data_IF_367415445539
#
_entry.id   IF_367415445539
#
_cell.length_a   1.000
_cell.length_b   1.000
_cell.length_c   1.000
_cell.angle_alpha   90.00
_cell.angle_beta   90.00
_cell.angle_gamma   90.00
#
_symmetry.space_group_name_H-M   'P 1'
#
loop_
_entity.id
_entity.type
_entity.pdbx_description
1 polymer ?
#
# COMPACT_ATOMS: atom_id res chain seq x y z
N UNK A 1 22.75 0.72 -4.50
CA UNK A 1 23.11 1.87 -3.32
C UNK A 1 22.22 2.57 -4.16
N UNK A 2 22.60 3.95 -5.09
CA UNK A 2 22.66 4.70 -5.59
C UNK A 2 22.15 4.69 -7.21
N UNK A 3 21.99 2.77 -7.68
CA UNK A 3 22.08 2.29 -9.00
C UNK A 3 20.50 2.86 -9.35
N UNK A 4 19.17 2.74 -8.47
CA UNK A 4 18.26 3.08 -8.83
C UNK A 4 17.62 4.19 -8.79
N UNK A 5 16.65 4.93 -10.07
CA UNK A 5 15.76 6.12 -9.94
C UNK A 5 15.49 6.15 -8.53
N UNK A 6 14.89 5.24 -8.22
CA UNK A 6 13.70 4.81 -6.96
C UNK A 6 14.54 5.36 -5.78
N UNK A 7 15.88 4.32 -5.82
CA UNK A 7 16.79 4.57 -4.68
C UNK A 7 17.21 5.45 -3.84
N UNK A 8 17.23 6.48 -5.29
CA UNK A 8 17.22 7.87 -5.70
C UNK A 8 16.66 8.74 -4.95
N UNK A 9 15.39 9.14 -5.03
CA UNK A 9 13.90 9.12 -4.86
C UNK A 9 13.97 9.06 -2.91
N UNK A 10 14.06 8.15 -2.80
CA UNK A 10 13.88 7.59 -1.67
C UNK A 10 15.51 8.44 -0.54
N UNK A 11 16.63 8.60 -1.20
CA UNK A 11 17.41 8.92 -0.10
C UNK A 11 17.45 10.49 -0.19
N UNK A 12 16.62 11.46 -1.35
CA UNK A 12 16.26 12.99 -1.21
C UNK A 12 15.79 12.36 -0.49
N UNK A 13 14.55 11.93 -0.17
CA UNK A 13 13.15 12.22 0.72
C UNK A 13 13.70 11.86 2.16
N UNK A 14 14.70 10.50 2.74
CA UNK A 14 14.75 10.84 3.79
C UNK A 14 15.82 12.36 3.98
N UNK A 15 16.51 12.90 3.75
CA UNK A 15 17.71 14.10 3.22
C UNK A 15 16.98 15.13 3.58
N UNK A 16 15.78 15.49 2.96
CA UNK A 16 14.87 16.81 2.68
C UNK A 16 13.84 16.65 3.82
N UNK A 17 13.38 15.19 4.48
CA UNK A 17 12.57 15.49 5.60
C UNK A 17 13.59 15.30 7.09
N UNK A 18 14.68 15.90 6.80
CA UNK A 18 15.28 15.93 8.35
C UNK A 18 16.58 14.66 8.82
N UNK A 19 16.45 13.94 7.69
CA UNK A 19 17.32 13.31 8.03
C UNK A 19 19.01 13.70 7.74
N UNK A 20 19.27 14.96 7.09
CA UNK A 20 20.34 14.90 7.04
C UNK A 20 20.95 15.70 8.60
N UNK A 21 20.00 16.38 9.52
CA UNK A 21 20.31 16.71 10.57
C UNK A 21 20.40 15.45 11.78
N UNK A 22 19.93 14.35 11.18
CA UNK A 22 20.70 13.16 11.69
C UNK A 22 22.20 12.66 12.03
N UNK A 23 22.62 13.33 11.10
CA UNK A 23 24.18 13.02 11.22
C UNK A 23 25.38 13.77 12.20
N UNK A 24 24.54 15.02 12.85
CA UNK A 24 24.52 15.56 14.07
C UNK A 24 24.74 14.73 15.35
N UNK A 25 24.01 13.63 15.32
CA UNK A 25 23.62 12.96 16.28
C UNK A 25 24.13 11.87 16.11
N UNK A 26 25.39 11.31 16.35
CA UNK A 26 25.83 9.61 16.07
C UNK A 26 25.16 8.87 16.73
N UNK A 27 23.98 9.12 17.60
CA UNK A 27 23.33 7.77 18.29
C UNK A 27 22.06 6.97 17.71
N UNK A 28 22.17 8.18 16.91
CA UNK A 28 20.68 7.89 15.92
C UNK A 28 21.01 7.46 14.59
N UNK A 29 22.37 7.69 14.14
CA UNK A 29 22.94 7.26 12.96
C UNK A 29 23.01 5.74 12.71
N UNK A 30 24.06 4.92 14.10
CA UNK A 30 23.50 4.00 14.40
C UNK A 30 22.80 3.44 14.50
N UNK A 31 21.27 3.81 14.80
CA UNK A 31 19.83 3.25 14.36
C UNK A 31 19.64 2.67 13.28
N UNK A 32 20.18 3.76 12.66
CA UNK A 32 19.35 3.98 11.00
C UNK A 32 20.11 2.53 10.40
N UNK A 33 21.43 2.13 10.98
CA UNK A 33 21.98 1.30 9.70
C UNK A 33 21.64 0.08 9.90
N UNK A 34 20.47 -0.85 10.81
CA UNK A 34 20.65 -2.23 10.45
C UNK A 34 18.86 -1.67 9.67
N UNK A 35 18.24 -1.21 10.17
CA UNK A 35 17.13 -0.40 9.26
C UNK A 35 17.63 -0.45 7.52
N UNK A 36 18.55 0.19 7.14
CA UNK A 36 19.07 0.65 5.97
C UNK A 36 19.58 -0.37 5.06
N UNK A 37 20.48 -1.65 6.10
CA UNK A 37 20.72 -2.43 5.53
C UNK A 37 20.11 -3.45 5.16
N UNK A 38 18.58 -3.91 6.23
CA UNK A 38 17.44 -4.85 5.87
C UNK A 38 16.73 -4.68 4.86
N UNK A 39 16.61 -2.99 4.13
CA UNK A 39 16.08 -2.78 3.35
C UNK A 39 16.52 -2.25 1.67
N UNK A 40 17.93 -1.82 2.19
CA UNK A 40 18.73 -1.75 0.69
C UNK A 40 19.05 -3.03 0.02
N UNK A 41 19.75 -3.94 0.79
CA UNK A 41 20.53 -5.38 0.38
C UNK A 41 18.90 -5.73 -0.14
N UNK A 42 18.03 -6.07 -0.14
CA UNK A 42 16.13 -6.30 -0.42
C UNK A 42 16.72 -6.46 -1.97
N UNK A 43 16.40 -7.30 -2.75
CA UNK A 43 15.59 -7.18 -4.09
C UNK A 43 14.50 -6.88 -4.37
N UNK A 44 13.63 -6.80 -3.63
CA UNK A 44 12.26 -5.84 -4.01
C UNK A 44 12.12 -4.75 -3.67
N UNK A 45 11.71 -4.15 -4.25
CA UNK A 45 11.01 -2.42 -4.41
C UNK A 45 10.56 -2.44 -3.07
N UNK A 46 9.48 -2.89 -2.76
CA UNK A 46 8.45 -2.98 -2.04
C UNK A 46 8.79 -2.53 -0.48
N UNK A 47 10.46 -3.15 -0.41
CA UNK A 47 10.77 -2.85 1.21
C UNK A 47 11.88 -1.35 1.13
N UNK A 48 12.39 -0.98 0.31
CA UNK A 48 13.40 0.65 0.39
C UNK A 48 12.62 1.46 -0.62
N UNK A 49 11.23 1.05 -1.69
CA UNK A 49 10.82 2.53 -2.17
C UNK A 49 9.96 3.23 -1.36
N UNK A 50 9.65 4.05 -1.91
CA UNK A 50 8.58 5.03 -0.94
C UNK A 50 6.85 5.35 -0.99
N UNK A 51 6.58 4.11 -2.13
CA UNK A 51 5.10 3.89 -2.47
C UNK A 51 4.92 3.08 -1.68
N UNK A 52 5.15 2.32 -0.77
CA UNK A 52 4.60 1.54 0.70
C UNK A 52 5.23 2.42 1.89
N UNK A 53 3.99 1.69 3.06
CA UNK A 53 4.37 2.27 4.65
C UNK A 53 5.68 1.27 5.12
N UNK A 54 6.62 0.84 3.99
CA UNK A 54 8.08 0.06 4.79
C UNK A 54 9.15 1.34 4.89
N UNK A 55 8.87 2.24 4.91
CA UNK A 55 9.67 3.18 5.00
C UNK A 55 10.06 4.13 6.43
N UNK A 56 8.56 3.63 7.35
CA UNK A 56 8.29 4.26 8.58
C UNK A 56 8.57 4.22 9.74
N UNK A 57 9.87 3.24 9.67
CA UNK A 57 10.44 3.13 10.80
C UNK A 57 12.26 4.45 10.75
N UNK A 58 12.09 4.55 10.05
CA UNK A 58 13.01 6.26 9.70
C UNK A 58 11.98 7.54 10.28
N UNK A 59 11.15 7.31 10.28
CA UNK A 59 10.07 8.83 10.48
C UNK A 59 10.57 9.35 12.66
N UNK A 60 10.27 8.44 13.48
CA UNK A 60 10.73 8.32 14.37
C UNK A 60 12.18 8.87 14.86
N UNK A 61 13.17 8.52 14.19
CA UNK A 61 14.46 8.39 14.25
C UNK A 61 14.79 10.02 14.00
N UNK A 62 14.01 10.42 12.58
CA UNK A 62 14.39 11.37 11.95
C UNK A 62 14.04 12.77 13.12
N UNK A 63 12.43 12.52 13.15
CA UNK A 63 11.95 13.35 13.85
C UNK A 63 12.95 13.90 15.40
N UNK A 64 13.06 12.47 16.07
CA UNK A 64 13.86 12.79 16.86
C UNK A 64 15.24 13.52 17.26
N UNK A 65 16.30 13.27 16.05
CA UNK A 65 17.22 13.21 15.68
C UNK A 65 17.42 15.07 15.00
N UNK A 66 16.28 16.02 14.62
CA UNK A 66 16.32 16.78 13.72
C UNK A 66 16.14 17.76 14.97
N UNK A 67 14.79 17.24 15.77
CA UNK A 67 14.53 18.33 17.29
C UNK A 67 16.02 18.60 18.11
N UNK A 68 16.73 17.76 18.32
CA UNK A 68 18.12 17.77 18.84
C UNK A 68 19.13 18.42 18.22
N UNK A 69 18.76 18.48 16.81
CA UNK A 69 20.41 18.87 16.13
C UNK A 69 20.18 20.27 16.17
N UNK A 70 18.50 20.88 15.96
CA UNK A 70 17.95 22.11 15.81
C UNK A 70 18.19 22.79 17.92
N UNK A 71 17.84 22.00 18.94
CA UNK A 71 17.86 22.74 19.62
C UNK A 71 19.57 22.84 20.44
N UNK A 72 20.56 21.93 19.97
CA UNK A 72 21.64 21.75 19.95
C UNK A 72 22.67 23.09 19.35
N UNK A 73 22.17 23.54 18.23
CA UNK A 73 22.77 24.20 17.56
C UNK A 73 22.34 25.64 16.91
N UNK A 74 21.21 25.63 17.17
CA UNK A 74 20.29 27.15 16.78
C UNK A 74 19.91 27.69 18.07
N UNK A 75 19.91 28.77 18.19
CA UNK A 75 20.00 30.22 18.86
C UNK A 75 18.62 29.96 19.34
N UNK A 76 17.65 30.77 20.32
CA UNK A 76 16.23 30.30 21.06
C UNK A 76 15.52 31.31 19.42
N UNK A 77 16.01 32.22 18.93
CA UNK A 77 15.16 33.15 18.09
C UNK A 77 15.02 32.42 16.55
N UNK A 78 15.86 31.59 16.56
CA UNK A 78 15.73 30.97 15.45
C UNK A 78 15.53 29.57 15.54
N UNK A 79 15.11 28.77 16.80
CA UNK A 79 14.22 27.38 16.76
C UNK A 79 12.76 27.51 16.45
N UNK A 80 12.69 28.73 16.22
CA UNK A 80 10.92 28.81 16.13
C UNK A 80 10.95 28.85 14.54
N UNK A 81 11.76 29.92 13.82
CA UNK A 81 11.54 30.25 12.60
C UNK A 81 12.36 28.47 11.64
N UNK A 82 13.25 27.71 12.81
CA UNK A 82 13.81 26.35 11.79
C UNK A 82 12.58 25.04 12.24
N UNK A 83 12.00 25.50 13.21
CA UNK A 83 11.04 24.29 13.37
C UNK A 83 9.66 24.54 11.96
N UNK A 84 9.19 25.96 12.06
CA UNK A 84 8.10 26.57 10.80
C UNK A 84 8.78 25.89 9.52
N UNK A 85 9.77 26.27 9.20
CA UNK A 85 10.57 26.17 8.01
C UNK A 85 10.58 24.39 7.35
N UNK A 86 11.09 23.80 8.98
CA UNK A 86 10.82 22.26 8.36
C UNK A 86 9.26 21.44 8.24
N UNK A 87 8.46 22.20 8.71
CA UNK A 87 6.50 22.16 8.58
C UNK A 87 6.16 22.22 7.20
N UNK A 88 6.82 23.58 7.01
CA UNK A 88 6.94 23.98 5.20
C UNK A 88 7.31 23.30 4.35
N UNK A 89 8.48 22.65 4.91
CA UNK A 89 8.94 21.84 3.94
C UNK A 89 8.53 20.56 3.97
N UNK A 90 7.86 19.82 4.92
CA UNK A 90 7.25 18.57 5.00
C UNK A 90 5.67 18.52 4.29
N UNK A 91 5.18 19.41 4.16
CA UNK A 91 4.08 20.10 3.64
C UNK A 91 4.63 19.88 1.86
N UNK A 92 4.98 20.74 1.70
CA UNK A 92 5.67 20.86 0.42
C UNK A 92 5.83 19.36 -0.23
N UNK A 93 6.63 18.63 0.50
CA UNK A 93 6.96 17.34 0.24
C UNK A 93 5.99 16.38 0.29
N UNK A 94 5.22 16.35 1.03
CA UNK A 94 3.94 15.96 1.24
C UNK A 94 2.42 16.73 -0.74
N UNK A 95 2.84 17.19 -0.64
CA UNK A 95 2.05 17.59 -1.79
C UNK A 95 2.29 16.93 -3.08
N UNK A 96 3.57 16.70 -3.05
CA UNK A 96 4.57 16.07 -4.48
C UNK A 96 4.33 14.90 -4.51
N UNK A 97 4.05 13.74 -3.44
CA UNK A 97 3.57 12.46 -3.29
C UNK A 97 2.46 12.30 -3.72
N UNK A 98 2.45 11.06 -4.68
CA UNK A 98 1.19 10.18 -4.65
C UNK A 98 1.43 9.28 -4.06
N UNK A 99 0.16 8.58 -3.59
CA UNK A 99 -0.18 7.08 -2.49
C UNK A 99 0.28 6.13 -3.45
N UNK A 100 0.49 5.22 -3.15
CA UNK A 100 0.15 4.07 -3.85
C UNK A 100 -0.72 3.38 -4.57
N UNK A 101 -2.06 4.07 -4.34
CA UNK A 101 -3.43 4.09 -5.33
C UNK A 101 -3.35 4.90 -6.63
N UNK A 102 -1.79 5.88 -6.64
CA UNK A 102 -1.90 6.71 -7.13
C UNK A 102 -2.73 8.73 -6.90
N UNK A 103 -3.23 8.35 -5.81
CA UNK A 103 -4.09 9.23 -5.05
C UNK A 103 -3.05 10.28 -4.65
N UNK A 104 -3.69 11.56 -4.54
CA UNK A 104 -2.69 12.68 -3.47
C UNK A 104 -3.68 12.93 -2.15
N UNK A 105 -2.28 12.78 -1.24
CA UNK A 105 -2.84 13.13 0.28
C UNK A 105 -3.79 14.01 0.26
N UNK A 106 -4.06 14.94 -0.75
CA UNK A 106 -5.15 16.08 -0.95
C UNK A 106 -7.00 15.52 -0.52
N UNK A 107 -6.10 14.30 -1.21
CA UNK A 107 -8.12 13.28 -1.36
C UNK A 107 -8.56 12.88 0.16
N UNK A 108 -7.54 13.25 1.15
CA UNK A 108 -8.47 12.87 2.51
C UNK A 108 -8.90 13.76 3.13
N UNK A 109 -9.16 15.15 1.92
CA UNK A 109 -10.36 16.64 2.43
C UNK A 109 -11.00 15.88 1.38
N UNK A 110 -11.44 15.40 0.44
CA UNK A 110 -12.66 14.92 0.02
C UNK A 110 -13.58 14.01 0.19
N UNK A 111 -14.73 14.44 0.45
CA UNK A 111 -15.72 13.49 1.25
C UNK A 111 -16.08 12.63 0.65
N UNK A 112 -16.28 12.54 -1.15
CA UNK A 112 -16.25 11.90 -2.21
C UNK A 112 -15.26 10.62 -1.94
N UNK A 113 -14.10 11.09 -1.72
CA UNK A 113 -13.27 9.87 -2.01
C UNK A 113 -13.66 8.55 -0.61
N UNK A 114 -14.41 8.92 0.19
CA UNK A 114 -14.99 8.42 1.28
C UNK A 114 -16.09 7.60 0.94
N UNK A 115 -16.70 7.89 -0.40
CA UNK A 115 -18.12 7.11 -1.05
C UNK A 115 -17.63 5.81 -1.87
N UNK A 116 -17.53 4.94 -1.57
CA UNK A 116 -18.03 4.17 -2.58
C UNK A 116 -19.18 3.68 -3.02
N UNK A 117 -18.91 3.39 -4.18
CA UNK A 117 -20.51 3.14 -5.03
C UNK A 117 -20.87 2.18 -5.54
N UNK A 118 -20.03 1.17 -5.25
CA UNK A 118 -20.72 -0.06 -5.61
C UNK A 118 -20.54 -1.05 -4.00
N UNK A 119 -20.81 -0.08 -3.15
CA UNK A 119 -20.62 -0.96 -1.69
C UNK A 119 -21.74 -1.79 -1.85
N UNK A 120 -23.36 -1.67 -2.47
CA UNK A 120 -24.46 -2.50 -2.26
C UNK A 120 -23.72 -3.59 -2.74
N UNK A 121 -23.05 -3.41 -4.05
CA UNK A 121 -23.02 -4.78 -5.24
C UNK A 121 -21.57 -5.53 -4.14
N UNK A 122 -21.17 -4.71 -3.75
CA UNK A 122 -19.82 -5.92 -3.18
C UNK A 122 -20.63 -6.33 -2.30
N UNK A 123 -21.50 -5.95 -1.14
CA UNK A 123 -22.39 -6.50 -0.18
C UNK A 123 -23.22 -7.82 -0.61
N UNK A 124 -23.71 -7.58 -1.37
CA UNK A 124 -24.85 -8.32 -2.69
C UNK A 124 -23.83 -9.69 -2.42
N UNK A 125 -22.56 -9.47 -3.34
CA UNK A 125 -21.95 -10.82 -3.85
C UNK A 125 -21.51 -11.69 -2.05
N UNK A 126 -21.08 -10.70 -1.70
CA UNK A 126 -20.27 -11.48 -0.03
C UNK A 126 -21.43 -12.38 0.37
N UNK A 127 -22.69 -11.46 0.39
CA UNK A 127 -24.34 -12.59 0.80
C UNK A 127 -24.54 -14.09 0.41
N UNK A 128 -24.08 -14.00 -0.75
CA UNK A 128 -24.22 -15.68 -1.76
C UNK A 128 -23.26 -16.34 -1.25
N UNK A 129 -21.74 -16.04 -0.65
CA UNK A 129 -20.91 -16.51 -0.35
C UNK A 129 -20.85 -16.90 1.23
N UNK A 130 -21.60 -15.90 2.03
CA UNK A 130 -21.53 -16.06 3.20
C UNK A 130 -21.61 -17.59 4.03
N UNK A 131 -22.13 -18.32 3.27
CA UNK A 131 -22.62 -19.71 4.18
C UNK A 131 -21.49 -20.63 3.69
N UNK A 132 -20.55 -20.69 2.50
CA UNK A 132 -19.76 -21.19 1.90
C UNK A 132 -18.94 -21.37 2.84
N UNK A 133 -18.29 -23.02 2.71
CA UNK A 133 -17.33 -23.53 3.16
C UNK A 133 -16.07 -23.23 2.70
N UNK A 134 -15.74 -23.09 1.01
CA UNK A 134 -14.54 -22.94 0.75
C UNK A 134 -14.74 -21.45 -0.29
N UNK A 135 -13.96 -20.37 -0.52
CA UNK A 135 -13.69 -19.44 -1.20
C UNK A 135 -12.51 -18.87 -1.62
N UNK A 136 -12.20 -18.41 -2.98
CA UNK A 136 -10.80 -18.17 -3.53
C UNK A 136 -11.76 -16.98 -4.41
N UNK A 137 -10.50 -15.89 -3.53
CA UNK A 137 -10.74 -14.52 -3.48
C UNK A 137 -9.58 -13.51 -3.74
N UNK A 138 -9.74 -12.42 -4.65
CA UNK A 138 -8.70 -11.23 -4.66
C UNK A 138 -8.21 -10.86 -3.25
N UNK A 139 -7.12 -10.17 -3.42
CA UNK A 139 -6.80 -9.42 -2.23
C UNK A 139 -7.93 -8.52 -1.47
N UNK A 140 -8.81 -8.19 -1.65
CA UNK A 140 -9.18 -6.68 -1.59
C UNK A 140 -10.82 -7.55 -0.65
N UNK A 141 -10.78 -8.51 -1.14
CA UNK A 141 -12.37 -9.30 0.07
C UNK A 141 -11.62 -10.51 0.65
N UNK A 142 -10.53 -10.70 0.50
CA UNK A 142 -10.00 -11.79 1.89
C UNK A 142 -10.10 -11.31 3.43
N UNK A 143 -9.78 -10.05 3.82
CA UNK A 143 -10.39 -9.43 4.94
C UNK A 143 -11.49 -9.20 5.44
N UNK A 144 -12.20 -9.77 4.66
CA UNK A 144 -14.10 -9.42 4.93
C UNK A 144 -14.71 -10.72 4.64
N UNK A 145 -14.00 -12.13 4.47
CA UNK A 145 -14.20 -13.52 4.34
C UNK A 145 -14.25 -13.84 5.70
N UNK A 146 -15.16 -14.85 6.28
CA UNK A 146 -15.32 -15.72 7.53
C UNK A 146 -15.69 -17.12 7.08
N UNK A 147 -15.37 -17.62 6.34
CA UNK A 147 -15.33 -18.91 5.65
C UNK A 147 -14.41 -19.58 6.13
N UNK A 148 -14.61 -20.89 6.28
CA UNK A 148 -13.86 -22.03 6.94
C UNK A 148 -12.23 -22.24 5.58
N UNK A 149 -12.14 -21.97 4.71
CA UNK A 149 -11.48 -22.05 3.81
C UNK A 149 -11.19 -20.81 3.12
N UNK A 150 -10.20 -20.30 3.04
CA UNK A 150 -10.27 -18.91 2.18
C UNK A 150 -8.73 -18.83 1.23
N UNK A 151 -8.88 -18.84 -0.23
CA UNK A 151 -7.92 -18.84 -0.90
C UNK A 151 -7.33 -17.59 -1.76
N UNK A 152 -6.38 -17.57 -1.75
CA UNK A 152 -5.35 -16.27 -2.09
C UNK A 152 -6.05 -16.38 -3.96
N UNK A 153 -6.63 -16.17 -4.80
CA UNK A 153 -7.03 -16.47 -6.24
C UNK A 153 -5.36 -15.55 -6.75
N UNK A 154 -4.70 -16.61 -7.72
CA UNK A 154 -5.44 -17.21 -8.58
C UNK A 154 -6.00 -19.32 -8.24
N UNK A 155 -5.11 -18.88 -6.98
CA UNK A 155 -5.23 -20.31 -6.27
C UNK A 155 -6.98 -20.60 -5.94
N UNK A 156 -7.56 -21.63 -6.48
CA UNK A 156 -8.61 -22.04 -6.63
C UNK A 156 -9.01 -23.19 -5.53
N UNK A 157 -8.10 -23.79 -5.44
CA UNK A 157 -7.85 -25.40 -4.90
C UNK A 157 -9.62 -26.19 -5.37
N UNK A 158 -10.06 -26.18 -4.13
CA UNK A 158 -11.36 -26.70 -3.50
C UNK A 158 -12.74 -25.96 -3.24
N UNK A 159 -12.11 -24.99 -4.01
CA UNK A 159 -13.32 -23.09 -3.61
C UNK A 159 -14.29 -23.84 -4.35
N UNK A 160 -15.54 -23.42 -3.78
CA UNK A 160 -16.91 -23.65 -3.83
C UNK A 160 -17.17 -22.59 -4.71
N UNK A 161 -17.21 -21.19 -4.03
CA UNK A 161 -16.94 -19.84 -4.94
C UNK A 161 -15.70 -19.11 -5.29
N UNK A 162 -15.56 -18.32 -6.29
CA UNK A 162 -14.51 -17.75 -6.51
C UNK A 162 -15.42 -15.79 -6.78
N UNK A 163 -14.76 -15.24 -5.44
CA UNK A 163 -15.51 -14.02 -5.77
C UNK A 163 -14.05 -12.94 -6.25
N UNK A 164 -14.53 -11.77 -7.60
CA UNK A 164 -13.44 -11.00 -8.10
C UNK A 164 -14.10 -9.68 -8.57
N UNK A 165 -13.06 -8.47 -8.31
CA UNK A 165 -13.41 -7.33 -9.08
C UNK A 165 -12.65 -6.82 -10.41
N UNK A 166 -13.48 -7.03 -11.30
CA UNK A 166 -12.73 -6.93 -12.80
C UNK A 166 -11.97 -5.66 -12.87
N UNK A 167 -12.89 -4.53 -11.89
CA UNK A 167 -12.13 -2.95 -12.33
C UNK A 167 -11.49 -3.24 -10.72
N UNK A 168 -10.90 -3.70 -9.54
CA UNK A 168 -9.82 -3.47 -8.69
C UNK A 168 -8.84 -3.20 -8.96
N UNK A 169 -8.15 -2.08 -7.81
CA UNK A 169 -6.76 -1.16 -8.36
C UNK A 169 -5.88 -2.47 -7.70
N UNK A 170 -6.28 -3.07 -6.87
CA UNK A 170 -5.77 -4.01 -6.53
C UNK A 170 -5.50 -4.77 -6.60
N UNK A 171 -4.33 -5.39 -7.68
CA UNK A 171 -4.43 -6.06 -8.33
C UNK A 171 -3.00 -7.70 -7.84
N UNK A 172 -2.69 -7.49 -6.63
CA UNK A 172 -2.11 -8.16 -6.05
C UNK A 172 -2.63 -9.84 -5.91
N UNK A 173 -1.86 -10.88 -6.35
CA UNK A 173 -0.56 -10.80 -6.76
C UNK A 173 0.04 -10.83 -8.15
N UNK A 174 -0.94 -10.46 -9.16
CA UNK A 174 -0.59 -10.11 -10.25
C UNK A 174 0.01 -8.97 -10.67
N UNK A 175 0.61 -8.67 -11.74
CA UNK A 175 1.81 -7.39 -12.63
C UNK A 175 1.37 -6.73 -12.89
N UNK A 176 0.08 -7.16 -13.98
CA UNK A 176 -1.05 -6.34 -14.52
C UNK A 176 -2.27 -6.21 -14.24
N UNK A 177 -3.34 -5.41 -14.82
CA UNK A 177 -4.65 -5.45 -14.99
C UNK A 177 -4.59 -6.17 -15.54
N UNK A 178 -4.09 -6.37 -17.41
CA UNK A 178 -3.96 -7.32 -17.78
C UNK A 178 -4.19 -8.37 -17.69
N UNK A 179 -3.27 -8.98 -16.48
CA UNK A 179 -2.73 -10.77 -16.12
C UNK A 179 -3.79 -11.06 -15.63
N UNK A 180 -4.26 -9.71 -14.84
CA UNK A 180 -5.42 -10.38 -14.12
C UNK A 180 -6.95 -10.51 -14.60
N UNK A 181 -6.77 -9.79 -15.63
CA UNK A 181 -8.13 -10.31 -16.59
C UNK A 181 -8.11 -11.18 -17.08
N UNK A 182 -6.64 -11.67 -17.96
CA UNK A 182 -6.42 -12.96 -18.40
C UNK A 182 -6.70 -14.26 -17.83
N UNK A 183 -6.59 -14.52 -16.91
CA UNK A 183 -6.75 -15.64 -15.53
C UNK A 183 -8.16 -16.06 -15.08
N UNK A 184 -8.96 -14.16 -15.56
CA UNK A 184 -10.58 -14.40 -15.08
C UNK A 184 -10.66 -15.14 -16.34
N UNK A 185 -10.26 -14.59 -17.24
CA UNK A 185 -10.97 -15.41 -18.05
C UNK A 185 -10.75 -16.46 -18.43
N UNK A 186 -9.64 -17.40 -18.45
CA UNK A 186 -8.84 -18.57 -17.97
C UNK A 186 -10.22 -19.41 -17.30
N UNK A 187 -10.48 -18.60 -16.46
CA UNK A 187 -11.26 -19.63 -15.40
C UNK A 187 -12.86 -19.90 -15.65
N UNK A 188 -13.03 -18.70 -16.37
CA UNK A 188 -14.40 -18.78 -17.00
C UNK A 188 -14.38 -19.45 -18.54
N UNK A 189 -13.47 -19.81 -18.87
CA UNK A 189 -13.05 -20.81 -20.01
C UNK A 189 -13.32 -22.00 -19.72
N UNK A 190 -12.81 -22.34 -18.26
CA UNK A 190 -12.90 -23.73 -18.26
C UNK A 190 -13.69 -24.55 -17.94
N UNK A 191 -15.04 -24.33 -17.78
CA UNK A 191 -16.16 -24.76 -17.87
C UNK A 191 -16.86 -25.49 -16.39
N UNK A 192 -15.89 -25.14 -15.22
CA UNK A 192 -15.91 -26.08 -13.99
C UNK A 192 -16.53 -24.57 -13.32
N UNK A 193 -16.60 -23.54 -13.54
CA UNK A 193 -17.10 -22.29 -12.93
C UNK A 193 -18.28 -21.94 -13.55
N UNK A 194 -19.60 -21.22 -12.87
CA UNK A 194 -20.70 -20.75 -14.17
C UNK A 194 -20.71 -19.10 -13.23
N UNK A 195 -20.93 -18.20 -13.63
CA UNK A 195 -20.94 -16.83 -13.44
C UNK A 195 -22.70 -16.93 -12.56
N UNK A 196 -22.67 -16.76 -11.57
CA UNK A 196 -24.33 -16.64 -10.93
C UNK A 196 -24.31 -14.95 -10.77
N UNK A 197 -23.53 -14.03 -10.29
CA UNK A 197 -23.50 -12.73 -10.10
C UNK A 197 -22.79 -11.84 -10.89
N UNK A 198 -23.02 -11.22 -11.26
CA UNK A 198 -22.49 -10.15 -11.89
C UNK A 198 -23.06 -8.47 -11.66
N UNK A 199 -22.43 -7.73 -10.85
CA UNK A 199 -22.29 -6.18 -11.17
C UNK A 199 -21.43 -4.97 -10.72
N UNK A 200 -21.36 -4.10 -11.54
CA UNK A 200 -20.24 -2.94 -11.29
C UNK A 200 -18.79 -3.40 -11.46
N UNK A 201 -18.85 -4.86 -12.02
CA UNK A 201 -17.34 -5.09 -12.17
C UNK A 201 -17.25 -6.34 -11.16
N UNK A 202 -17.45 -6.65 -10.42
CA UNK A 202 -18.13 -7.56 -9.63
C UNK A 202 -18.55 -9.01 -9.83
N UNK A 203 -17.75 -10.10 -9.68
CA UNK A 203 -18.08 -11.13 -10.54
C UNK A 203 -18.14 -12.07 -9.34
N UNK A 204 -19.52 -13.56 -8.97
CA UNK A 204 -18.93 -14.49 -7.83
C UNK A 204 -19.14 -15.47 -8.95
N UNK A 205 -18.40 -16.47 -8.97
CA UNK A 205 -18.67 -17.78 -9.69
C UNK A 205 -18.70 -18.81 -8.88
N UNK A 206 -18.98 -20.10 -9.50
CA UNK A 206 -19.82 -20.97 -8.20
C UNK A 206 -19.32 -22.19 -9.36
N UNK A 207 -18.61 -23.06 -8.53
CA UNK A 207 -18.21 -24.60 -9.08
C UNK A 207 -19.27 -25.04 -9.75
N UNK A 208 -19.49 -25.78 -10.64
CA UNK A 208 -20.71 -26.38 -11.26
C UNK A 208 -20.60 -27.77 -10.57
N UNK A 209 -21.67 -28.56 -9.87
CA UNK A 209 -21.45 -29.38 -9.40
C UNK A 209 -21.52 -30.47 -10.22
#
# INVERSE_FOLDING_TARGET
>A
MFDNTVKIKMWILLLMSGGILTIFQPKYLILMIPIIAGKFFSSEEVYWGFSHHYAVEFAPIIAVSSILTIDKFLKSNFKKISAIVVIILNIVILSQIHLYNGGKISRIFDINYYKNPIKKDISSALKIIEKADSVSAQNTFIPHLTNDKIYLFPKINDSKYIILNINDKNIWPFKSQKELIEEIGKTEQNNNYQNIYESNGIKVLERRT
#
